data_IF_121676281521
#
_entry.id   IF_121676281521
#
_cell.length_a   1.000
_cell.length_b   1.000
_cell.length_c   1.000
_cell.angle_alpha   90.00
_cell.angle_beta   90.00
_cell.angle_gamma   90.00
#
_symmetry.space_group_name_H-M   'P 1'
#
loop_
_entity.id
_entity.type
_entity.pdbx_description
1 polymer ?
#
# COMPACT_ATOMS: atom_id res chain seq x y z
N UNK A 1 -8.94 5.37 -2.83
CA UNK A 1 -8.88 4.14 -2.93
C UNK A 1 -8.46 3.15 -1.82
N UNK A 2 -9.11 1.91 -1.04
CA UNK A 2 -8.90 1.13 -0.09
C UNK A 2 -8.50 -0.15 -0.90
N UNK A 3 -7.40 -1.13 -0.55
CA UNK A 3 -7.03 -2.34 -0.96
C UNK A 3 -7.09 -3.09 0.40
N UNK A 4 -7.36 -4.24 0.92
CA UNK A 4 -7.26 -5.25 2.40
C UNK A 4 -6.33 -6.55 1.69
N UNK A 5 -5.13 -6.47 2.50
CA UNK A 5 -4.61 -7.77 2.64
C UNK A 5 -5.03 -8.50 3.87
N UNK A 6 -5.96 -9.66 3.57
CA UNK A 6 -5.97 -10.47 5.15
C UNK A 6 -4.76 -11.25 5.46
N UNK A 7 -3.67 -10.52 6.49
CA UNK A 7 -2.51 -10.78 6.87
C UNK A 7 -2.36 -12.55 7.99
N UNK A 8 -1.18 -12.89 7.90
CA UNK A 8 -1.37 -13.91 8.73
C UNK A 8 -2.34 -15.12 8.61
N UNK A 9 -2.93 -15.37 7.40
CA UNK A 9 -3.68 -16.85 7.16
C UNK A 9 -2.71 -18.10 7.22
N UNK A 10 -1.52 -17.64 7.54
CA UNK A 10 -0.91 -19.33 8.05
C UNK A 10 -1.13 -19.46 9.20
N UNK A 11 -1.45 -18.66 10.29
CA UNK A 11 -2.15 -18.83 11.70
C UNK A 11 -3.28 -19.12 11.82
N UNK A 12 -4.16 -19.25 10.74
CA UNK A 12 -5.46 -19.76 10.34
C UNK A 12 -5.67 -21.01 9.60
N UNK A 13 -6.38 -22.05 10.52
CA UNK A 13 -6.48 -23.22 9.58
C UNK A 13 -7.59 -23.62 9.33
N UNK A 14 -8.92 -22.64 9.60
CA UNK A 14 -9.93 -22.76 9.56
C UNK A 14 -10.74 -21.89 8.55
N UNK A 15 -11.79 -22.19 6.94
CA UNK A 15 -11.33 -21.17 6.27
C UNK A 15 -12.72 -20.35 6.26
N UNK A 16 -13.85 -20.85 7.42
CA UNK A 16 -15.13 -20.09 7.89
C UNK A 16 -14.82 -19.23 8.47
N UNK A 17 -13.78 -19.47 9.63
CA UNK A 17 -13.10 -17.97 10.07
C UNK A 17 -12.38 -16.72 9.60
N UNK A 18 -11.82 -17.34 7.87
CA UNK A 18 -11.14 -16.63 6.87
C UNK A 18 -12.39 -15.52 6.59
N UNK A 19 -13.70 -16.26 6.18
CA UNK A 19 -14.77 -15.75 5.23
C UNK A 19 -15.23 -14.71 6.75
N UNK A 20 -15.74 -15.03 7.60
CA UNK A 20 -15.97 -14.45 8.13
C UNK A 20 -15.37 -13.28 8.71
N UNK A 21 -14.07 -12.96 8.71
CA UNK A 21 -13.17 -11.74 9.19
C UNK A 21 -13.61 -10.91 7.84
N UNK A 22 -13.58 -11.74 6.87
CA UNK A 22 -13.83 -10.98 5.32
C UNK A 22 -14.93 -10.21 5.37
N UNK A 23 -16.32 -10.80 5.98
CA UNK A 23 -17.30 -9.73 6.35
C UNK A 23 -17.66 -8.79 7.24
N UNK A 24 -16.74 -9.05 8.04
CA UNK A 24 -16.71 -7.84 9.29
C UNK A 24 -15.48 -6.67 8.90
N UNK A 25 -15.08 -7.15 8.12
CA UNK A 25 -14.02 -6.14 7.19
C UNK A 25 -14.84 -4.81 6.01
N UNK A 26 -15.65 -6.10 5.12
CA UNK A 26 -16.41 -5.32 4.68
C UNK A 26 -17.68 -4.48 5.10
N UNK A 27 -18.14 -5.36 6.03
CA UNK A 27 -19.20 -3.95 7.49
C UNK A 27 -18.62 -2.81 7.62
N UNK A 28 -17.38 -3.06 7.84
CA UNK A 28 -16.35 -1.95 8.74
C UNK A 28 -16.03 -0.96 7.65
N UNK A 29 -15.49 -1.28 6.43
CA UNK A 29 -15.76 -0.45 5.46
C UNK A 29 -16.68 0.21 4.79
N UNK A 30 -18.13 -0.16 4.55
CA UNK A 30 -19.37 -0.10 4.23
C UNK A 30 -19.97 1.06 5.73
N UNK A 31 -19.23 0.98 6.85
CA UNK A 31 -19.86 1.91 8.03
C UNK A 31 -18.94 2.94 7.99
N UNK A 32 -17.85 2.94 7.40
CA UNK A 32 -17.07 4.73 7.22
C UNK A 32 -17.48 5.18 5.37
N UNK A 33 -18.30 4.40 5.09
CA UNK A 33 -18.94 5.20 3.58
C UNK A 33 -17.56 4.82 2.50
N UNK A 34 -16.82 3.66 3.10
CA UNK A 34 -15.99 3.00 1.52
C UNK A 34 -16.97 2.07 1.07
N UNK A 35 -16.97 1.46 -0.18
CA UNK A 35 -17.43 0.84 -0.87
C UNK A 35 -16.89 -0.85 -0.56
N UNK A 36 -17.45 -1.38 0.91
CA UNK A 36 -17.18 -2.53 0.74
C UNK A 36 -17.51 -3.67 0.38
N UNK A 37 -18.31 -3.62 -0.44
CA UNK A 37 -18.23 -4.94 -1.46
C UNK A 37 -17.32 -4.69 -2.59
N UNK A 38 -16.77 -3.46 -3.08
CA UNK A 38 -16.43 -3.05 -4.52
C UNK A 38 -14.36 -3.50 -4.30
N UNK A 39 -14.66 -3.15 -2.50
CA UNK A 39 -13.43 -3.32 -2.20
C UNK A 39 -12.42 -4.32 -2.33
N UNK A 40 -11.33 -5.04 -3.62
CA UNK A 40 -10.58 -6.02 -3.77
C UNK A 40 -9.89 -6.34 -1.88
N UNK A 41 -10.11 -7.94 -1.85
CA UNK A 41 -9.91 -8.28 -0.61
C UNK A 41 -8.89 -9.58 -1.23
N UNK A 42 -7.92 -9.35 -0.55
CA UNK A 42 -6.77 -10.90 -0.55
C UNK A 42 -6.03 -11.18 0.68
N UNK A 43 -5.77 -12.62 0.68
CA UNK A 43 -5.29 -13.29 1.82
C UNK A 43 -4.01 -13.84 1.53
N UNK A 44 -3.00 -13.62 2.72
CA UNK A 44 -1.86 -14.41 2.84
C UNK A 44 -0.85 -14.32 3.76
N UNK A 45 0.46 -14.53 3.75
CA UNK A 45 1.09 -14.56 4.69
C UNK A 45 2.77 -13.29 4.41
N UNK A 46 2.39 -12.15 4.95
CA UNK A 46 3.50 -11.52 4.69
C UNK A 46 5.14 -12.04 5.09
N UNK A 47 5.29 -12.62 6.26
CA UNK A 47 6.07 -13.52 7.06
C UNK A 47 6.68 -14.42 5.61
N UNK A 48 5.72 -15.34 6.10
CA UNK A 48 6.27 -16.49 5.25
C UNK A 48 6.66 -15.80 3.49
N UNK A 49 6.35 -14.91 2.97
CA UNK A 49 6.82 -14.90 1.71
C UNK A 49 8.29 -13.58 1.55
N UNK A 50 8.58 -13.05 2.75
CA UNK A 50 9.50 -12.51 3.73
C UNK A 50 10.33 -13.38 3.59
N UNK A 51 10.14 -14.60 4.44
CA UNK A 51 11.22 -15.43 4.77
C UNK A 51 11.92 -16.52 3.31
N UNK A 52 10.56 -16.87 2.55
CA UNK A 52 11.21 -17.37 1.24
C UNK A 52 11.57 -16.38 0.48
N UNK A 53 11.77 -15.26 0.21
CA UNK A 53 12.45 -14.01 -0.38
C UNK A 53 13.97 -13.79 -0.14
N UNK A 54 13.95 -14.22 1.70
CA UNK A 54 15.25 -14.16 2.10
C UNK A 54 16.00 -15.50 1.52
N UNK A 55 15.41 -16.20 1.69
CA UNK A 55 16.47 -17.38 1.64
C UNK A 55 16.56 -18.13 0.08
N UNK A 56 15.53 -17.45 -1.02
CA UNK A 56 15.98 -17.16 -2.29
C UNK A 56 15.87 -15.85 -2.92
N UNK A 57 15.82 -15.02 -3.23
CA UNK A 57 16.00 -13.51 -3.95
C UNK A 57 15.03 -13.40 -4.87
N UNK A 58 15.58 -14.52 -5.67
CA UNK A 58 15.41 -14.50 -7.14
C UNK A 58 14.11 -15.72 -7.03
N UNK A 59 13.18 -16.05 -5.96
CA UNK A 59 12.10 -16.74 -6.04
C UNK A 59 11.35 -15.90 -6.33
N UNK A 60 10.57 -16.24 -7.41
CA UNK A 60 8.95 -16.01 -8.25
C UNK A 60 7.72 -16.64 -7.37
N UNK A 61 6.65 -16.50 -8.36
CA UNK A 61 5.55 -17.01 -8.08
C UNK A 61 5.76 -18.18 -8.07
N UNK A 62 6.69 -19.32 -7.59
CA UNK A 62 6.86 -20.52 -7.61
C UNK A 62 6.33 -21.08 -6.02
N UNK A 63 6.37 -19.88 -5.47
CA UNK A 63 5.85 -19.78 -3.79
C UNK A 63 4.81 -19.72 -3.38
N UNK A 64 3.76 -20.12 -3.01
CA UNK A 64 2.34 -19.85 -2.64
C UNK A 64 2.05 -18.55 -1.87
N UNK A 65 3.12 -18.36 -0.89
CA UNK A 65 3.27 -16.47 0.05
C UNK A 65 3.14 -15.35 -0.90
N UNK A 66 4.71 -15.83 -2.04
CA UNK A 66 4.84 -14.83 -2.36
C UNK A 66 3.77 -14.03 -3.63
N UNK A 67 3.44 -15.21 -4.29
CA UNK A 67 2.31 -15.17 -5.34
C UNK A 67 0.88 -14.54 -4.71
N UNK A 68 0.78 -14.45 -3.23
CA UNK A 68 -0.16 -13.60 -3.03
C UNK A 68 -0.16 -12.47 -2.42
N UNK A 69 1.46 -11.80 -2.25
CA UNK A 69 1.55 -10.82 -2.54
C UNK A 69 1.96 -9.63 -3.78
N UNK A 70 1.90 -10.83 -5.16
CA UNK A 70 1.86 -10.32 -6.31
C UNK A 70 0.58 -9.89 -6.67
N UNK A 71 -0.18 -10.99 -5.98
CA UNK A 71 -1.69 -10.99 -6.46
C UNK A 71 -1.83 -9.58 -6.07
N UNK A 72 -1.74 -9.37 -4.71
CA UNK A 72 -1.89 -7.98 -3.51
C UNK A 72 -1.43 -6.32 -4.48
N UNK A 73 -0.50 -6.67 -5.53
CA UNK A 73 -0.04 -5.83 -6.02
C UNK A 73 -1.12 -5.32 -7.14
N UNK A 74 -1.33 -6.75 -8.13
CA UNK A 74 -2.01 -6.52 -9.26
C UNK A 74 -3.37 -6.33 -8.85
N UNK A 75 -3.70 -6.33 -7.88
CA UNK A 75 -4.89 -5.78 -7.20
C UNK A 75 -4.85 -3.85 -6.96
N UNK A 76 -3.93 -3.64 -6.23
CA UNK A 76 -3.27 -2.70 -6.26
C UNK A 76 -3.25 -1.65 -7.80
N UNK A 77 -2.83 -2.48 -8.49
CA UNK A 77 -2.38 -1.70 -9.98
C UNK A 77 -3.79 -1.44 -10.78
N UNK A 78 -4.48 -2.40 -10.41
CA UNK A 78 -6.22 -2.32 -11.15
C UNK A 78 -7.37 -1.70 -10.56
N UNK A 79 -6.98 -1.66 -8.99
CA UNK A 79 -8.02 -0.79 -8.35
C UNK A 79 -7.99 0.69 -8.03
N UNK A 80 -6.55 0.78 -7.68
CA UNK A 80 -5.79 2.30 -7.58
C UNK A 80 -5.59 2.99 -8.53
N UNK A 81 -6.48 3.89 -8.94
CA UNK A 81 -6.37 4.93 -9.95
C UNK A 81 -5.06 5.81 -10.03
N UNK A 82 -4.52 6.11 -11.17
CA UNK A 82 -3.13 7.17 -11.00
C UNK A 82 -4.13 8.87 -10.74
N UNK A 83 -3.17 9.27 -9.59
CA UNK A 83 -4.43 10.20 -9.11
C UNK A 83 -3.44 11.47 -10.28
N UNK A 84 -4.78 12.61 -10.88
CA UNK A 84 -4.15 13.37 -12.58
C UNK A 84 -3.67 14.38 -11.06
N UNK A 85 -2.30 14.82 -12.08
CA UNK A 85 -1.60 15.94 -11.54
C UNK A 85 -1.85 17.45 -11.54
N UNK A 86 -1.82 18.08 -10.33
CA UNK A 86 -2.05 19.36 -10.64
C UNK A 86 -0.75 20.30 -11.05
N UNK A 87 0.10 20.12 -11.92
CA UNK A 87 1.26 20.32 -12.31
C UNK A 87 1.32 21.98 -12.41
N UNK A 88 0.14 22.64 -12.94
CA UNK A 88 0.39 23.60 -13.18
C UNK A 88 -0.36 24.84 -12.62
N UNK A 89 -0.88 24.64 -11.02
CA UNK A 89 -1.13 25.04 -9.75
C UNK A 89 0.28 25.53 -9.65
N UNK A 90 -0.09 27.12 -8.39
CA UNK A 90 0.90 26.88 -7.80
C UNK A 90 1.67 26.20 -6.75
N UNK A 91 2.45 25.92 -6.44
CA UNK A 91 3.54 24.75 -5.81
C UNK A 91 2.90 24.63 -4.33
N UNK A 92 2.85 23.69 -3.71
CA UNK A 92 2.61 23.26 -2.25
C UNK A 92 2.72 22.21 -2.10
N UNK A 93 3.70 21.56 -0.89
CA UNK A 93 4.12 20.74 -0.34
C UNK A 93 3.80 20.40 0.98
N UNK A 94 2.98 19.38 1.72
CA UNK A 94 3.05 19.69 3.03
C UNK A 94 4.13 18.68 3.44
N UNK A 95 4.88 19.26 4.70
CA UNK A 95 6.11 19.11 5.37
C UNK A 95 5.78 18.01 5.76
N UNK A 96 6.15 17.11 5.67
CA UNK A 96 5.46 15.59 6.60
C UNK A 96 6.86 15.34 7.81
N UNK A 97 8.01 15.78 7.25
CA UNK A 97 9.35 15.52 8.48
C UNK A 97 10.67 16.83 7.94
N UNK A 98 11.35 16.80 8.74
CA UNK A 98 12.58 17.92 8.65
C UNK A 98 13.79 17.13 9.39
N UNK A 99 14.38 17.59 8.38
CA UNK A 99 16.17 16.13 8.52
C UNK A 99 17.09 17.38 8.56
N UNK A 100 18.16 17.41 9.17
CA UNK A 100 19.30 17.79 9.08
C UNK A 100 20.61 17.32 8.61
N UNK A 101 20.92 17.55 7.55
CA UNK A 101 21.82 16.58 6.38
C UNK A 101 23.41 16.84 7.02
N UNK A 102 24.39 16.17 7.67
CA UNK A 102 26.02 17.22 7.79
C UNK A 102 26.22 17.20 6.52
N UNK A 103 27.15 19.29 6.21
CA UNK A 103 27.32 18.99 4.92
C UNK A 103 26.47 19.73 4.01
N UNK A 104 25.03 19.05 3.99
CA UNK A 104 23.71 19.40 2.69
C UNK A 104 22.63 20.73 3.31
N UNK A 105 22.97 20.64 4.62
CA UNK A 105 21.69 21.69 5.58
C UNK A 105 20.51 20.77 5.74
N UNK A 106 19.33 21.65 5.60
CA UNK A 106 18.23 20.82 6.12
C UNK A 106 17.27 20.79 5.36
N UNK A 107 16.49 19.59 4.86
CA UNK A 107 15.75 19.02 4.43
C UNK A 107 14.26 18.99 4.66
N UNK A 108 13.64 19.61 4.19
CA UNK A 108 12.06 19.11 4.39
C UNK A 108 11.88 18.28 3.48
N UNK A 109 11.18 17.21 4.24
CA UNK A 109 10.61 16.29 2.80
C UNK A 109 8.63 16.40 2.83
N UNK A 110 8.02 15.47 1.91
CA UNK A 110 6.96 15.46 2.18
C UNK A 110 6.21 15.12 0.42
N UNK A 111 4.83 15.42 0.67
CA UNK A 111 4.13 14.92 -0.96
C UNK A 111 3.95 16.37 -1.43
N UNK A 112 4.41 16.65 -2.85
CA UNK A 112 3.83 17.74 -3.32
C UNK A 112 2.09 17.81 -3.75
N UNK A 113 1.88 18.46 -2.98
CA UNK A 113 0.16 18.69 -3.53
C UNK A 113 -0.01 18.83 -4.63
N UNK A 114 0.25 19.76 -4.96
CA UNK A 114 0.04 20.43 -6.77
C UNK A 114 1.44 21.48 -6.83
N UNK A 115 1.56 21.83 -7.94
CA UNK A 115 2.87 23.01 -9.14
C UNK A 115 3.82 21.52 -9.00
N UNK A 116 4.86 22.55 -9.58
CA UNK A 116 6.06 22.31 -9.09
C UNK A 116 6.93 22.66 -8.49
N UNK A 117 8.04 22.34 -8.03
CA UNK A 117 9.48 23.58 -7.76
C UNK A 117 10.67 23.16 -8.45
N UNK A 118 11.09 24.23 -8.99
CA UNK A 118 12.54 23.73 -9.44
C UNK A 118 13.75 24.78 -8.28
N UNK A 119 15.01 23.70 -8.11
CA UNK A 119 16.17 24.96 -7.52
C UNK A 119 16.76 26.44 -7.65
N UNK A 120 16.13 26.69 -6.86
CA UNK A 120 16.28 27.94 -6.90
C UNK A 120 14.92 29.35 -6.84
N UNK A 121 13.91 28.46 -7.18
CA UNK A 121 12.48 29.46 -7.38
C UNK A 121 12.23 29.66 -5.56
N UNK A 122 11.55 30.94 -5.39
CA UNK A 122 10.68 31.20 -4.34
C UNK A 122 9.55 31.81 -4.49
#
# INVERSE_FOLDING_TARGET
SIVVFLNKTDQVDDEELLELVELEVRETLNKYEFPGDDIPICSGSALLALEALMDNPDIDKENPWVTKIYKLMDLVDKYIPVPERETDKPFLMAVENVVSITGRGTVATGRVERGALKVGET
#
